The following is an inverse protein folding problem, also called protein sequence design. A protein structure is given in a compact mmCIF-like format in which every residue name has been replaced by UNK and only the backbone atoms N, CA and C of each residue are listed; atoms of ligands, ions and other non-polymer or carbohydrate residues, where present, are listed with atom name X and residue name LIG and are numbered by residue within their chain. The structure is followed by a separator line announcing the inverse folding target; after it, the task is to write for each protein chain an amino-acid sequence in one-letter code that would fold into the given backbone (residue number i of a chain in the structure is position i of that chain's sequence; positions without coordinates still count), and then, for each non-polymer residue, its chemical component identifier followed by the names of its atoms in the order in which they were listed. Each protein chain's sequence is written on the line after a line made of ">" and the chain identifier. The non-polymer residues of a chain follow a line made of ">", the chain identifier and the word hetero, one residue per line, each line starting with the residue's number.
data_IF_651524272289
#
_entry.id   IF_651524272289
#
_cell.length_a   1.000
_cell.length_b   1.000
_cell.length_c   1.000
_cell.angle_alpha   90.00
_cell.angle_beta   90.00
_cell.angle_gamma   90.00
#
_symmetry.space_group_name_H-M   'P 1'
#
loop_
_entity.id
_entity.type
_entity.pdbx_description
1 polymer ?
#
# COMPACT_ATOMS: atom_id res chain seq x y z
N UNK A 1 8.99 3.60 -5.06
CA UNK A 1 10.36 3.54 -5.45
C UNK A 1 10.66 4.24 -4.48
N UNK A 2 10.56 5.64 -3.92
CA UNK A 2 11.79 6.18 -2.92
C UNK A 2 11.37 5.62 -1.64
N UNK A 3 10.59 5.26 -1.32
CA UNK A 3 10.20 4.24 0.21
C UNK A 3 11.48 2.71 0.20
N UNK A 4 11.36 1.64 -1.26
CA UNK A 4 12.13 0.49 -0.84
C UNK A 4 13.66 1.51 -1.23
N UNK A 5 14.20 2.73 -1.67
CA UNK A 5 15.47 2.91 -1.86
C UNK A 5 15.96 3.43 -0.57
N UNK A 6 14.62 3.71 0.48
CA UNK A 6 15.43 4.04 1.79
C UNK A 6 15.03 2.95 2.81
N UNK A 7 14.65 2.24 2.22
CA UNK A 7 14.21 0.76 3.65
C UNK A 7 14.48 -0.18 2.87
N UNK A 8 14.45 -0.24 1.72
CA UNK A 8 15.03 -1.85 1.25
C UNK A 8 13.72 -2.90 1.43
N UNK A 9 12.78 -2.34 1.47
CA UNK A 9 11.37 -2.75 1.61
C UNK A 9 10.36 -2.41 0.37
N UNK A 10 9.40 -2.94 0.52
CA UNK A 10 7.97 -2.60 -0.43
C UNK A 10 7.38 -2.53 0.78
N UNK A 11 6.62 -0.89 0.01
CA UNK A 11 6.09 0.31 0.85
C UNK A 11 4.57 -0.70 1.19
N UNK A 12 3.99 -1.25 -0.11
CA UNK A 12 2.79 -2.48 0.13
C UNK A 12 2.20 -3.38 0.92
N UNK A 13 3.96 -4.09 1.10
CA UNK A 13 3.90 -5.18 1.97
C UNK A 13 3.97 -4.88 3.40
N UNK A 14 4.96 -3.72 3.75
CA UNK A 14 4.86 -3.15 4.88
C UNK A 14 3.41 -2.49 5.87
N UNK A 15 2.55 -1.82 4.36
CA UNK A 15 1.38 -1.61 4.77
C UNK A 15 0.19 -2.93 5.41
N UNK A 16 0.72 -3.60 4.54
CA UNK A 16 -0.30 -4.52 4.62
C UNK A 16 0.28 -5.79 5.71
N UNK A 17 1.43 -5.58 6.41
CA UNK A 17 1.48 -6.31 8.03
C UNK A 17 0.94 -5.38 8.81
N UNK A 18 1.16 -3.82 9.10
CA UNK A 18 1.10 -3.32 9.86
C UNK A 18 -0.20 -3.02 10.25
N UNK A 19 -0.98 -3.05 9.20
CA UNK A 19 -2.85 -2.79 9.42
C UNK A 19 -3.46 -3.69 9.03
N UNK A 20 -4.60 -3.44 9.65
CA UNK A 20 -5.97 -4.75 9.83
C UNK A 20 -6.92 -4.59 9.36
N UNK A 21 -8.12 -4.90 8.64
CA UNK A 21 -9.24 -4.41 8.57
C UNK A 21 -9.65 -3.39 7.48
N UNK A 22 -10.88 -2.99 7.36
CA UNK A 22 -10.96 -1.58 6.62
C UNK A 22 -10.51 -0.39 6.34
N UNK A 23 -9.13 -0.54 7.70
CA UNK A 23 -8.39 0.80 7.76
C UNK A 23 -7.10 0.00 6.59
N UNK A 24 -6.88 -0.80 6.81
CA UNK A 24 -5.70 -1.82 5.05
C UNK A 24 -6.47 -1.72 4.10
N UNK A 25 -7.61 -1.95 4.09
CA UNK A 25 -8.02 -1.60 2.64
C UNK A 25 -8.13 -0.97 1.93
N UNK A 26 -8.16 0.02 2.91
CA UNK A 26 -8.57 1.71 2.67
C UNK A 26 -7.34 2.34 2.29
N UNK A 27 -5.78 2.03 2.43
CA UNK A 27 -4.93 2.38 2.06
C UNK A 27 -4.25 1.57 1.00
N UNK A 28 -4.48 0.23 1.21
CA UNK A 28 -3.94 0.08 -0.13
C UNK A 28 -4.70 0.27 -1.57
N UNK A 29 -5.97 0.50 -1.22
CA UNK A 29 -6.75 1.11 -2.45
C UNK A 29 -6.11 2.29 -3.03
N UNK A 30 -5.74 3.15 -2.04
CA UNK A 30 -5.10 4.59 -2.04
C UNK A 30 -3.79 4.50 -2.99
N UNK A 31 -3.12 3.55 -2.76
CA UNK A 31 -1.90 3.29 -3.09
C UNK A 31 -1.93 2.36 -5.07
N UNK A 32 -2.98 2.31 -4.59
CA UNK A 32 -3.06 1.31 -6.38
C UNK A 32 -3.56 2.66 -7.60
N UNK A 33 -2.81 2.74 -8.76
CA UNK A 33 -3.10 3.47 -9.75
C UNK A 33 -4.62 3.32 -10.20
N UNK A 34 -5.17 5.15 -10.06
CA UNK A 34 -6.25 5.53 -9.89
C UNK A 34 -7.08 4.37 -11.34
N UNK A 35 -6.35 4.05 -12.66
CA UNK A 35 -7.07 3.41 -13.62
C UNK A 35 -7.00 1.79 -13.14
N UNK A 36 -6.75 1.46 -12.15
CA UNK A 36 -6.53 -0.27 -11.04
C UNK A 36 -7.43 -0.21 -10.22
N UNK A 37 -8.44 1.04 -10.23
CA UNK A 37 -9.15 1.19 -9.34
C UNK A 37 -10.81 0.78 -9.16
N UNK A 38 -11.13 -0.40 -8.48
CA UNK A 38 -12.47 -0.75 -8.99
C UNK A 38 -13.42 0.15 -8.03
N UNK A 39 -14.54 0.32 -8.77
CA UNK A 39 -15.69 1.23 -8.17
C UNK A 39 -16.08 0.40 -7.49
#
# INVERSE_FOLDING_TARGET
>A
EAYNRLFNRELERDVSSETSGDYKALLLELMKDPSQRSG
#
